data_IF_988030099929
#
_entry.id   IF_988030099929
#
_cell.length_a   1.000
_cell.length_b   1.000
_cell.length_c   1.000
_cell.angle_alpha   90.00
_cell.angle_beta   90.00
_cell.angle_gamma   90.00
#
_symmetry.space_group_name_H-M   'P 1'
#
loop_
_entity.id
_entity.type
_entity.pdbx_description
1 polymer ?
#
# COMPACT_ATOMS: atom_id res chain seq x y z
N UNK A 1 24.13 -33.73 -18.97
CA UNK A 1 24.74 -32.81 -18.26
C UNK A 1 24.63 -33.20 -17.03
N UNK A 2 25.55 -33.16 -15.80
CA UNK A 2 25.28 -33.68 -14.53
C UNK A 2 25.34 -32.27 -13.62
N UNK A 3 23.78 -32.37 -13.13
CA UNK A 3 23.35 -31.32 -12.20
C UNK A 3 24.57 -31.22 -11.52
N UNK A 4 25.17 -30.71 -11.13
CA UNK A 4 26.35 -30.16 -10.25
C UNK A 4 25.00 -29.20 -8.74
N UNK A 5 25.28 -29.91 -7.65
CA UNK A 5 24.35 -29.48 -6.18
C UNK A 5 24.77 -28.55 -5.92
N UNK A 6 24.35 -27.29 -6.42
CA UNK A 6 24.25 -26.10 -5.80
C UNK A 6 23.25 -26.02 -4.47
N UNK A 7 23.01 -26.95 -4.18
CA UNK A 7 22.26 -26.80 -3.10
C UNK A 7 21.95 -28.22 -2.45
N UNK A 8 22.00 -27.93 -0.71
CA UNK A 8 21.43 -28.65 0.19
C UNK A 8 20.44 -29.91 -0.21
N UNK A 9 20.59 -31.05 -0.08
CA UNK A 9 19.33 -32.32 -0.26
C UNK A 9 18.28 -32.24 0.06
N UNK A 10 18.09 -31.57 0.95
CA UNK A 10 17.10 -30.63 1.66
C UNK A 10 16.57 -29.62 1.53
N UNK A 11 16.52 -29.11 0.36
CA UNK A 11 16.36 -27.42 -0.32
C UNK A 11 15.04 -27.94 -1.24
N UNK A 12 14.33 -26.99 -0.91
CA UNK A 12 12.87 -27.34 -1.80
C UNK A 12 13.40 -27.58 -3.40
N UNK A 13 12.89 -28.73 -4.29
CA UNK A 13 12.97 -28.52 -5.78
C UNK A 13 11.85 -29.03 -6.15
N UNK A 14 11.56 -28.08 -7.03
CA UNK A 14 9.74 -28.54 -7.82
C UNK A 14 10.17 -29.82 -8.15
N UNK A 15 11.14 -30.82 -8.95
CA UNK A 15 11.12 -32.16 -8.78
C UNK A 15 10.85 -33.18 -7.80
N UNK A 16 11.21 -32.60 -6.55
CA UNK A 16 11.11 -33.41 -5.39
C UNK A 16 10.42 -32.60 -4.08
N UNK A 17 9.30 -32.53 -4.47
CA UNK A 17 8.01 -31.98 -3.50
C UNK A 17 7.42 -33.26 -2.42
N UNK A 18 7.59 -33.66 -0.94
CA UNK A 18 7.33 -34.55 -0.40
C UNK A 18 5.59 -34.40 -0.55
N UNK A 19 5.19 -35.63 -0.82
CA UNK A 19 3.73 -35.75 -0.53
C UNK A 19 3.58 -35.65 0.47
N UNK A 20 2.51 -34.70 0.84
CA UNK A 20 2.10 -34.20 2.24
C UNK A 20 0.78 -35.23 2.54
N UNK A 21 0.78 -35.43 3.64
CA UNK A 21 -0.85 -36.39 3.65
C UNK A 21 -1.74 -34.50 3.94
N UNK A 22 -3.24 -34.93 3.04
CA UNK A 22 -3.89 -34.29 3.50
C UNK A 22 -4.44 -33.74 4.97
N UNK A 23 -4.91 -31.97 4.94
CA UNK A 23 -5.56 -31.89 6.58
C UNK A 23 -6.35 -32.96 6.57
N UNK A 24 -6.41 -33.46 7.89
CA UNK A 24 -7.46 -33.83 8.05
C UNK A 24 -8.96 -33.26 8.65
N UNK A 25 -10.07 -33.48 8.57
CA UNK A 25 -11.00 -32.41 9.12
C UNK A 25 -10.67 -32.32 10.29
N UNK A 26 -11.64 -31.23 10.63
CA UNK A 26 -11.45 -30.68 12.40
C UNK A 26 -12.60 -29.82 12.53
N UNK A 27 -12.69 -29.58 13.83
CA UNK A 27 -13.65 -29.18 14.76
C UNK A 27 -13.67 -27.50 14.20
N UNK A 28 -15.30 -26.79 13.85
CA UNK A 28 -15.19 -25.59 13.46
C UNK A 28 -14.42 -24.61 13.85
N UNK A 29 -14.49 -24.41 15.32
CA UNK A 29 -13.56 -23.67 16.05
C UNK A 29 -11.68 -23.24 15.26
N UNK A 30 -11.24 -24.58 15.22
CA UNK A 30 -10.03 -24.95 15.14
C UNK A 30 -9.71 -24.86 13.58
N UNK A 31 -10.23 -24.21 12.71
CA UNK A 31 -10.21 -24.25 10.91
C UNK A 31 -9.19 -23.07 10.85
N UNK A 32 -9.50 -21.99 11.51
CA UNK A 32 -8.99 -20.78 11.08
C UNK A 32 -7.03 -20.64 12.19
N UNK A 33 -6.95 -21.62 13.23
CA UNK A 33 -5.58 -21.56 13.65
C UNK A 33 -4.63 -21.97 13.44
N UNK A 34 -4.67 -23.33 12.64
CA UNK A 34 -3.64 -24.23 12.04
C UNK A 34 -3.79 -25.19 10.81
N UNK A 35 -4.27 -24.22 9.97
CA UNK A 35 -4.17 -24.49 8.43
C UNK A 35 -2.90 -24.77 7.73
N UNK A 36 -2.87 -26.65 7.93
CA UNK A 36 -1.44 -26.96 7.06
C UNK A 36 -1.25 -26.72 5.88
N UNK A 37 -0.41 -25.55 5.33
CA UNK A 37 -0.41 -25.11 3.92
C UNK A 37 0.33 -26.38 2.99
N UNK A 38 0.16 -26.88 2.16
CA UNK A 38 0.60 -27.88 1.65
C UNK A 38 1.80 -27.56 0.83
N UNK A 39 2.27 -28.27 0.69
CA UNK A 39 3.96 -28.08 -0.06
C UNK A 39 3.39 -29.28 -1.25
N UNK A 40 3.42 -28.89 -2.68
CA UNK A 40 3.56 -29.48 -3.74
C UNK A 40 2.27 -29.30 -5.14
N UNK A 41 1.87 -29.17 -4.46
CA UNK A 41 0.48 -28.77 -5.31
C UNK A 41 0.27 -26.96 -5.39
N UNK A 42 1.09 -26.54 -5.72
CA UNK A 42 0.82 -24.89 -5.93
C UNK A 42 -0.31 -25.37 -7.56
N UNK A 43 -1.41 -25.28 -6.95
CA UNK A 43 -1.96 -24.16 -7.42
C UNK A 43 -2.07 -23.12 -7.03
N UNK A 44 -2.05 -22.11 -7.48
CA UNK A 44 -2.32 -20.77 -6.89
C UNK A 44 -3.23 -20.41 -5.71
N UNK A 45 -2.86 -21.26 -4.43
CA UNK A 45 -3.81 -21.21 -3.21
C UNK A 45 -3.56 -19.30 -2.78
N UNK A 46 -3.49 -18.62 -3.84
CA UNK A 46 -3.88 -17.18 -3.19
C UNK A 46 -4.83 -17.67 -1.89
N UNK A 47 -4.70 -16.82 -0.92
CA UNK A 47 -5.79 -16.68 0.00
C UNK A 47 -6.98 -16.20 -0.28
N UNK A 48 -8.25 -17.26 0.13
CA UNK A 48 -9.45 -17.43 0.34
C UNK A 48 -9.91 -15.68 0.40
N UNK A 49 -9.31 -15.08 0.88
CA UNK A 49 -9.94 -13.89 0.91
C UNK A 49 -9.54 -12.94 -0.06
N UNK A 50 -8.47 -13.50 -0.94
CA UNK A 50 -7.67 -12.58 -2.12
C UNK A 50 -9.03 -12.82 -3.39
N UNK A 51 -9.25 -14.47 -3.01
CA UNK A 51 -10.79 -14.25 -4.42
C UNK A 51 -11.67 -13.81 -3.73
N UNK A 52 -12.06 -13.42 -2.16
CA UNK A 52 -13.54 -12.83 -2.04
C UNK A 52 -12.88 -11.34 -2.46
N UNK A 53 -12.05 -10.46 -2.20
CA UNK A 53 -11.18 -9.17 -2.77
C UNK A 53 -11.11 -8.74 -4.47
N UNK A 54 -11.11 -9.75 -5.09
CA UNK A 54 -11.14 -9.90 -6.17
C UNK A 54 -11.57 -10.46 -6.91
N UNK A 55 -12.93 -9.45 -7.39
CA UNK A 55 -13.37 -10.15 -8.96
C UNK A 55 -13.30 -10.84 -9.74
N UNK A 56 -14.06 -12.31 -9.90
CA UNK A 56 -13.60 -12.68 -11.40
C UNK A 56 -13.55 -11.54 -12.38
N UNK A 57 -14.04 -10.65 -12.69
CA UNK A 57 -14.43 -10.32 -13.87
C UNK A 57 -12.85 -8.92 -13.75
N UNK A 58 -12.27 -9.06 -12.43
CA UNK A 58 -11.35 -8.07 -12.43
C UNK A 58 -9.96 -8.71 -12.85
N UNK A 59 -9.99 -9.91 -12.38
CA UNK A 59 -8.83 -11.29 -12.63
C UNK A 59 -8.42 -11.25 -14.33
N UNK A 60 -9.67 -11.94 -14.87
CA UNK A 60 -9.75 -11.78 -15.73
C UNK A 60 -9.48 -10.54 -17.15
N UNK A 61 -9.55 -9.17 -16.28
CA UNK A 61 -8.87 -8.25 -17.16
C UNK A 61 -7.46 -7.56 -16.61
N UNK A 62 -6.94 -8.25 -15.78
CA UNK A 62 -5.00 -8.14 -15.30
C UNK A 62 -4.91 -9.39 -16.36
N UNK A 63 -5.36 -10.68 -16.33
CA UNK A 63 -4.91 -11.78 -17.24
C UNK A 63 -4.27 -11.34 -18.82
N UNK A 64 -5.77 -10.47 -19.42
CA UNK A 64 -5.93 -9.33 -20.70
C UNK A 64 -4.64 -8.60 -20.54
N UNK A 65 -4.44 -7.77 -19.52
CA UNK A 65 -3.32 -6.54 -19.36
C UNK A 65 -1.83 -7.51 -19.73
N UNK A 66 -1.63 -8.30 -19.11
CA UNK A 66 -0.53 -9.45 -18.83
C UNK A 66 -0.31 -10.08 -20.38
N UNK A 67 -1.09 -10.37 -20.64
CA UNK A 67 -1.29 -10.85 -22.25
C UNK A 67 -0.50 -9.83 -23.34
N UNK A 68 -1.39 -8.71 -23.31
CA UNK A 68 -0.66 -7.31 -24.02
C UNK A 68 0.69 -7.18 -23.86
N UNK A 69 0.75 -6.76 -22.60
CA UNK A 69 2.14 -6.75 -22.54
C UNK A 69 3.36 -7.72 -22.79
N UNK A 70 3.27 -8.98 -22.77
CA UNK A 70 3.48 -9.94 -23.50
C UNK A 70 4.10 -10.26 -24.84
N UNK A 71 2.94 -9.53 -25.30
CA UNK A 71 2.69 -9.55 -26.85
C UNK A 71 3.72 -8.46 -27.49
N UNK A 72 3.82 -7.31 -26.89
CA UNK A 72 4.11 -6.26 -27.29
C UNK A 72 5.36 -6.23 -26.90
N UNK A 73 5.84 -6.80 -25.84
CA UNK A 73 7.39 -7.10 -25.24
C UNK A 73 8.28 -8.15 -26.52
N UNK A 74 6.90 -8.82 -27.03
CA UNK A 74 7.65 -10.08 -27.88
C UNK A 74 7.80 -9.28 -29.17
N UNK A 75 7.12 -7.81 -29.64
CA UNK A 75 7.09 -8.04 -30.30
C UNK A 75 8.49 -5.85 -30.56
N UNK A 76 8.73 -5.82 -29.32
CA UNK A 76 9.38 -4.77 -29.10
C UNK A 76 9.43 -3.39 -28.94
N UNK A 77 7.74 -3.32 -28.83
CA UNK A 77 6.45 -2.14 -29.26
C UNK A 77 6.25 -1.89 -28.14
N UNK A 78 6.83 -2.77 -26.62
CA UNK A 78 6.48 -2.09 -25.31
C UNK A 78 7.05 -0.96 -24.75
N UNK A 79 6.57 -0.14 -24.48
CA UNK A 79 7.09 1.50 -24.07
C UNK A 79 6.00 1.01 -21.95
N UNK A 80 7.43 1.26 -21.50
CA UNK A 80 6.88 0.91 -20.06
C UNK A 80 6.94 2.17 -19.54
N UNK A 81 5.53 1.69 -18.66
CA UNK A 81 5.13 3.37 -17.98
C UNK A 81 6.02 3.82 -17.14
N UNK A 82 5.75 5.03 -16.55
CA UNK A 82 6.49 5.96 -15.80
C UNK A 82 7.05 5.07 -14.24
N UNK A 83 5.68 4.13 -13.67
CA UNK A 83 6.10 3.59 -12.31
C UNK A 83 6.85 2.17 -12.71
N UNK A 84 6.72 1.31 -13.34
CA UNK A 84 7.51 0.33 -13.81
C UNK A 84 9.15 1.13 -14.15
N UNK A 85 9.16 1.56 -14.17
CA UNK A 85 10.93 1.89 -14.09
C UNK A 85 11.30 2.84 -12.79
N UNK A 86 10.40 2.72 -11.85
CA UNK A 86 10.46 3.35 -10.69
C UNK A 86 10.68 2.10 -9.87
N UNK A 87 11.96 1.61 -9.20
CA UNK A 87 11.85 0.31 -7.95
C UNK A 87 11.16 1.00 -6.51
N UNK A 88 10.20 0.55 -6.18
CA UNK A 88 9.73 1.11 -5.30
C UNK A 88 9.67 -0.41 -3.81
N UNK A 89 10.90 -1.17 -4.16
CA UNK A 89 10.91 -1.82 -3.43
C UNK A 89 10.41 -3.06 -2.57
N UNK A 90 8.90 -2.78 -3.33
CA UNK A 90 7.81 -3.92 -2.52
C UNK A 90 8.07 -4.91 -3.82
N UNK A 91 8.35 -6.29 -3.54
CA UNK A 91 8.45 -7.13 -4.24
C UNK A 91 7.50 -8.65 -3.33
N UNK A 92 6.85 -8.91 -4.09
CA UNK A 92 5.84 -10.14 -3.82
C UNK A 92 5.73 -11.17 -4.98
N UNK A 93 7.08 -12.08 -4.26
CA UNK A 93 7.42 -13.41 -5.50
C UNK A 93 7.44 -14.37 -5.31
N UNK A 94 7.67 -15.49 -5.67
CA UNK A 94 7.29 -16.91 -5.10
C UNK A 94 8.58 -17.43 -4.48
N UNK A 95 10.07 -16.15 -4.47
CA UNK A 95 11.13 -16.49 -3.60
C UNK A 95 11.45 -15.74 -2.57
N UNK A 96 10.76 -14.56 -3.01
CA UNK A 96 10.58 -12.99 -1.89
C UNK A 96 9.72 -12.73 -1.55
N UNK A 97 9.49 -12.13 -0.12
CA UNK A 97 8.37 -10.79 0.35
C UNK A 97 9.24 -10.82 0.42
N UNK A 98 9.35 -9.35 0.08
CA UNK A 98 9.39 -7.61 0.34
C UNK A 98 8.81 -6.40 0.73
N UNK A 99 8.79 -6.11 1.83
CA UNK A 99 7.77 -5.13 2.21
C UNK A 99 8.92 -3.90 2.55
N UNK A 100 7.98 -2.77 1.65
CA UNK A 100 8.64 -1.01 1.72
C UNK A 100 8.09 0.14 2.30
N UNK A 101 8.03 0.66 2.95
CA UNK A 101 7.81 1.78 3.24
C UNK A 101 7.17 2.91 2.29
N UNK A 102 6.20 3.54 1.83
CA UNK A 102 6.11 4.62 1.54
C UNK A 102 6.92 6.30 1.92
N UNK A 103 7.54 6.77 0.96
CA UNK A 103 8.00 7.81 2.02
C UNK A 103 7.46 8.43 2.71
N UNK A 104 7.98 9.95 3.45
CA UNK A 104 7.43 11.09 4.36
C UNK A 104 6.82 11.56 3.27
N UNK A 105 6.93 11.94 2.07
CA UNK A 105 6.59 12.83 1.25
C UNK A 105 5.10 12.36 0.57
N UNK A 106 4.99 11.02 0.63
CA UNK A 106 4.04 10.13 0.32
C UNK A 106 2.63 10.54 1.23
N UNK A 107 3.16 10.16 2.21
CA UNK A 107 2.63 10.16 3.25
C UNK A 107 1.66 11.29 3.74
N UNK A 108 2.59 12.87 3.91
CA UNK A 108 2.09 13.84 3.87
C UNK A 108 1.11 14.29 2.62
N UNK A 109 1.24 14.05 1.24
CA UNK A 109 0.31 14.39 0.74
C UNK A 109 -1.23 13.32 0.58
N UNK A 110 -1.07 12.28 1.04
CA UNK A 110 -2.50 11.11 1.54
C UNK A 110 -2.89 11.95 2.92
N UNK A 111 -1.87 12.40 3.75
CA UNK A 111 -2.69 13.41 4.94
C UNK A 111 -3.20 14.40 4.58
N UNK A 112 -2.68 15.33 3.55
CA UNK A 112 -3.35 16.73 3.00
C UNK A 112 -4.33 16.59 2.46
N UNK A 113 -5.02 15.17 1.77
CA UNK A 113 -5.85 15.06 0.84
C UNK A 113 -6.79 14.77 2.03
N UNK A 114 -6.64 12.93 2.45
CA UNK A 114 -7.81 12.82 3.51
C UNK A 114 -7.76 13.12 4.84
N UNK A 115 -6.80 13.73 5.63
CA UNK A 115 -6.67 14.90 6.84
C UNK A 115 -7.86 15.86 6.30
N UNK A 116 -7.19 16.59 5.65
CA UNK A 116 -8.43 17.84 4.51
C UNK A 116 -9.65 17.02 4.80
N UNK A 117 -10.04 16.26 4.00
CA UNK A 117 -11.64 15.75 3.53
C UNK A 117 -12.28 15.47 5.44
N UNK A 118 -11.29 14.97 5.93
CA UNK A 118 -11.59 14.36 7.59
C UNK A 118 -12.16 15.99 8.32
N UNK A 119 -11.48 16.50 8.27
CA UNK A 119 -11.37 18.19 9.10
C UNK A 119 -12.46 19.16 8.57
N UNK A 120 -12.59 18.64 7.36
CA UNK A 120 -13.72 20.12 6.72
C UNK A 120 -15.16 19.10 7.01
N UNK A 121 -15.47 17.69 7.06
CA UNK A 121 -16.88 17.29 7.11
C UNK A 121 -16.92 17.24 8.56
N UNK A 122 -15.63 17.47 9.54
CA UNK A 122 -15.94 17.82 11.04
C UNK A 122 -16.23 18.80 11.56
N UNK A 123 -15.30 19.99 11.00
CA UNK A 123 -15.66 21.65 10.91
C UNK A 123 -17.11 22.14 10.34
N UNK A 124 -17.40 21.41 9.37
CA UNK A 124 -18.84 21.55 8.69
C UNK A 124 -20.09 21.35 9.77
N UNK A 125 -19.74 20.00 10.47
CA UNK A 125 -20.74 19.70 11.29
C UNK A 125 -20.54 20.41 12.88
N UNK A 126 -19.48 20.61 12.82
CA UNK A 126 -19.34 21.57 14.32
C UNK A 126 -19.68 23.02 14.18
N UNK A 127 -19.61 23.62 12.90
CA UNK A 127 -19.97 24.91 12.78
C UNK A 127 -21.47 25.27 12.45
N UNK A 128 -22.45 24.10 12.24
CA UNK A 128 -23.80 24.59 12.12
C UNK A 128 -24.54 25.17 13.48
N UNK A 129 -24.12 24.44 14.79
CA UNK A 129 -24.46 24.96 15.80
C UNK A 129 -23.95 26.29 16.37
N UNK A 130 -23.07 26.29 16.39
CA UNK A 130 -22.36 27.96 16.04
C UNK A 130 -23.10 28.91 15.66
N UNK A 131 -23.08 28.54 13.81
CA UNK A 131 -24.14 29.57 13.70
C UNK A 131 -25.62 29.96 14.11
N UNK A 132 -26.28 29.00 14.54
CA UNK A 132 -27.53 29.04 15.48
C UNK A 132 -27.58 29.68 16.22
N UNK A 133 -26.32 29.30 17.10
CA UNK A 133 -25.85 30.42 18.52
C UNK A 133 -25.55 32.26 17.84
N UNK A 134 -25.31 32.12 17.61
CA UNK A 134 -24.32 34.10 16.84
C UNK A 134 -25.80 34.37 16.50
N UNK A 135 -26.75 34.12 15.43
CA UNK A 135 -28.05 34.88 14.95
C UNK A 135 -28.69 34.81 16.59
N UNK A 136 -28.76 33.83 17.49
CA UNK A 136 -29.92 34.42 18.36
C UNK A 136 -29.21 34.94 19.30
N UNK A 137 -28.50 35.50 19.32
CA UNK A 137 -27.74 36.93 20.23
C UNK A 137 -27.22 38.25 19.50
N UNK A 138 -27.91 37.69 18.17
CA UNK A 138 -27.00 39.24 17.16
C UNK A 138 -28.58 39.43 16.62
N UNK A 139 -28.51 41.14 17.48
CA UNK A 139 -30.14 41.98 16.89
C UNK A 139 -29.68 42.53 15.44
N UNK A 140 -29.26 41.90 14.68
CA UNK A 140 -28.90 42.81 13.38
C UNK A 140 -29.95 42.13 12.22
N UNK A 141 -29.70 42.38 11.25
CA UNK A 141 -30.51 41.85 9.67
C UNK A 141 -29.53 40.61 9.89
N UNK A 142 -30.25 39.60 9.54
CA UNK A 142 -29.83 37.76 9.61
C UNK A 142 -28.78 37.85 8.15
N UNK A 143 -29.61 38.41 6.78
CA UNK A 143 -28.68 38.74 5.96
C UNK A 143 -27.50 39.33 6.10
N UNK A 144 -26.98 40.23 6.69
CA UNK A 144 -25.56 41.29 6.98
C UNK A 144 -25.17 40.13 7.97
N UNK A 145 -25.83 39.75 9.21
CA UNK A 145 -24.73 38.35 9.88
C UNK A 145 -24.21 37.38 8.83
N UNK A 146 -25.35 36.72 8.47
CA UNK A 146 -24.51 35.65 7.68
C UNK A 146 -23.23 36.26 6.75
N UNK A 147 -23.60 36.83 5.77
CA UNK A 147 -22.50 37.35 4.93
C UNK A 147 -21.37 37.26 6.09
N UNK A 148 -20.97 38.28 7.24
CA UNK A 148 -19.89 38.92 8.13
C UNK A 148 -20.14 37.07 8.54
N UNK A 149 -20.80 36.12 9.12
CA UNK A 149 -20.04 34.94 9.87
C UNK A 149 -19.21 34.13 8.69
N UNK A 150 -20.35 34.18 7.70
CA UNK A 150 -19.64 33.51 6.59
C UNK A 150 -17.80 33.85 5.95
N UNK A 151 -17.53 35.52 5.62
CA UNK A 151 -16.58 35.75 5.43
C UNK A 151 -15.64 35.86 6.80
N UNK A 152 -15.78 35.66 8.02
CA UNK A 152 -14.95 35.79 9.17
C UNK A 152 -14.63 34.76 9.70
N UNK A 153 -15.69 33.86 9.78
CA UNK A 153 -15.57 32.34 10.22
C UNK A 153 -15.69 31.50 9.62
N UNK A 154 -16.56 31.03 8.49
CA UNK A 154 -16.60 29.69 7.39
C UNK A 154 -15.30 29.91 6.64
N UNK A 155 -14.91 31.28 5.99
CA UNK A 155 -13.79 31.13 5.36
C UNK A 155 -12.67 30.69 5.53
N UNK A 156 -12.14 30.45 7.04
CA UNK A 156 -10.82 30.48 7.64
C UNK A 156 -11.23 29.13 8.22
N UNK A 157 -12.00 28.49 8.78
CA UNK A 157 -12.72 27.31 9.80
C UNK A 157 -13.03 26.41 8.78
N UNK A 158 -13.24 26.50 7.04
CA UNK A 158 -13.84 25.82 6.59
C UNK A 158 -12.78 25.91 5.12
N UNK A 159 -12.05 27.22 4.75
CA UNK A 159 -11.62 27.14 3.56
C UNK A 159 -10.08 26.63 3.57
N UNK A 160 -9.82 26.37 4.76
CA UNK A 160 -8.43 26.12 5.19
C UNK A 160 -8.55 24.44 4.74
N UNK A 161 -9.08 24.05 5.75
CA UNK A 161 -9.32 22.31 5.55
C UNK A 161 -9.72 22.07 4.04
N UNK A 162 -10.43 22.49 2.93
CA UNK A 162 -11.06 22.54 1.65
C UNK A 162 -9.53 22.61 0.93
N UNK A 163 -9.35 23.75 1.25
CA UNK A 163 -7.96 24.37 0.52
C UNK A 163 -6.86 23.17 0.47
N UNK A 164 -6.57 22.48 1.71
CA UNK A 164 -5.76 21.00 2.38
C UNK A 164 -6.00 20.72 1.04
N UNK A 165 -7.58 20.01 1.17
CA UNK A 165 -8.12 18.76 0.75
C UNK A 165 -7.78 18.92 -0.70
N UNK A 166 -8.10 20.08 -1.40
CA UNK A 166 -8.29 20.47 -3.13
C UNK A 166 -6.63 20.46 -3.42
N UNK A 167 -5.32 20.93 -2.43
CA UNK A 167 -4.42 20.59 -3.13
C UNK A 167 -3.66 19.47 -2.88
N UNK A 168 -3.58 19.18 -2.02
CA UNK A 168 -3.56 17.28 -1.77
C UNK A 168 -3.95 16.36 -2.58
N UNK A 169 -5.31 16.58 -3.14
CA UNK A 169 -6.66 15.81 -4.31
C UNK A 169 -5.84 15.89 -5.65
N UNK A 170 -5.02 17.34 -5.85
CA UNK A 170 -4.93 17.66 -7.27
C UNK A 170 -3.39 17.25 -7.35
N UNK A 171 -2.43 17.09 -6.23
CA UNK A 171 -0.87 16.34 -6.83
C UNK A 171 -1.28 15.40 -6.79
N UNK A 172 -1.86 14.54 -5.61
CA UNK A 172 -2.46 13.01 -6.06
C UNK A 172 -2.88 12.47 -7.36
N UNK A 173 -3.76 13.43 -7.81
CA UNK A 173 -4.01 12.55 -9.66
C UNK A 173 -3.72 13.44 -10.59
N UNK A 174 -2.88 14.85 -10.55
CA UNK A 174 -2.12 14.99 -11.41
C UNK A 174 -0.79 15.01 -11.45
N UNK A 175 0.23 14.63 -10.73
CA UNK A 175 1.18 15.25 -10.09
C UNK A 175 2.33 13.79 -9.67
N UNK A 176 1.98 12.26 -10.41
CA UNK A 176 2.58 11.31 -9.84
C UNK A 176 3.90 11.42 -8.90
N UNK A 177 4.56 12.00 -9.91
CA UNK A 177 6.07 12.16 -9.27
C UNK A 177 6.71 12.86 -7.84
N UNK A 178 5.42 13.39 -7.59
CA UNK A 178 5.79 14.63 -6.12
C UNK A 178 5.35 13.24 -5.32
N UNK A 179 4.26 12.59 -5.22
CA UNK A 179 3.42 11.79 -4.45
C UNK A 179 3.95 10.17 -4.59
N UNK A 180 4.73 9.57 -5.44
CA UNK A 180 5.08 8.27 -6.11
C UNK A 180 6.31 8.36 -5.86
N UNK A 181 7.25 9.01 -4.51
CA UNK A 181 8.34 8.70 -4.69
C UNK A 181 9.37 7.31 -4.33
N UNK A 182 10.14 6.16 -4.66
CA UNK A 182 10.66 5.21 -3.98
C UNK A 182 10.91 5.67 -2.72
N UNK A 183 10.80 5.02 -1.79
CA UNK A 183 11.28 4.49 -0.54
C UNK A 183 13.05 4.41 -0.82
N UNK A 184 12.85 4.98 0.64
CA UNK A 184 14.66 4.44 1.19
C UNK A 184 15.01 3.11 0.73
N UNK A 185 14.10 2.14 0.97
CA UNK A 185 14.93 0.96 0.63
C UNK A 185 13.28 -0.13 1.40
N UNK A 186 13.95 -1.28 1.00
CA UNK A 186 12.62 -2.22 2.15
C UNK A 186 13.00 -2.11 3.48
N UNK A 187 11.90 -2.29 4.65
CA UNK A 187 11.80 -2.91 5.95
C UNK A 187 12.82 -3.74 6.02
N UNK A 188 11.94 -5.34 5.35
CA UNK A 188 12.31 -6.76 5.91
C UNK A 188 11.97 -7.29 4.61
N UNK A 189 12.37 -8.51 4.27
CA UNK A 189 12.76 -9.32 3.74
C UNK A 189 12.68 -10.96 4.21
N UNK A 190 11.46 -11.31 3.67
CA UNK A 190 11.44 -12.86 4.08
C UNK A 190 12.14 -13.71 2.54
N UNK A 191 13.16 -14.25 2.58
CA UNK A 191 13.39 -15.19 2.16
C UNK A 191 12.70 -16.71 1.87
N UNK A 192 11.81 -16.66 0.79
CA UNK A 192 11.16 -18.54 1.05
C UNK A 192 11.93 -19.95 0.67
N UNK A 193 13.28 -18.86 0.06
CA UNK A 193 14.27 -20.30 -0.37
C UNK A 193 14.99 -20.95 0.56
N UNK A 194 15.06 -19.83 1.65
CA UNK A 194 16.36 -20.12 2.81
C UNK A 194 15.61 -20.34 4.03
N UNK A 195 14.50 -19.53 4.22
CA UNK A 195 13.97 -19.47 5.06
C UNK A 195 14.00 -17.87 6.11
N UNK A 196 15.08 -17.29 5.45
CA UNK A 196 15.47 -16.20 6.77
C UNK A 196 14.70 -15.11 6.36
N UNK A 197 14.84 -14.56 7.73
CA UNK A 197 14.00 -12.76 7.67
C UNK A 197 14.94 -11.54 7.79
N UNK A 198 15.12 -11.08 6.79
CA UNK A 198 16.33 -10.07 6.90
C UNK A 198 15.36 -9.01 7.07
N UNK A 199 15.81 -8.29 8.36
CA UNK A 199 14.95 -6.74 8.73
C UNK A 199 16.18 -5.89 8.29
N UNK A 200 15.97 -4.70 8.05
CA UNK A 200 16.73 -3.39 7.69
C UNK A 200 16.34 -2.30 8.25
N UNK A 201 17.53 -1.77 8.76
CA UNK A 201 18.01 -0.67 9.68
C UNK A 201 18.54 0.39 9.48
N UNK A 202 17.73 1.31 8.76
CA UNK A 202 18.20 2.60 7.81
C UNK A 202 18.39 3.81 9.01
N UNK A 203 17.89 3.48 10.20
CA UNK A 203 18.48 4.39 11.58
C UNK A 203 19.23 4.22 12.10
N UNK A 204 20.01 2.96 11.95
CA UNK A 204 21.37 2.63 12.69
C UNK A 204 22.28 3.85 13.08
N UNK A 205 22.29 4.15 14.24
CA UNK A 205 23.07 5.25 14.62
C UNK A 205 23.26 6.33 13.74
N UNK A 206 22.38 6.47 12.52
CA UNK A 206 22.91 7.27 12.00
C UNK A 206 24.18 6.88 10.59
N UNK A 207 24.07 5.45 10.29
CA UNK A 207 25.38 5.25 9.89
C UNK A 207 25.09 5.46 8.43
N UNK A 208 23.42 4.96 8.02
CA UNK A 208 23.08 4.64 6.68
C UNK A 208 23.58 6.05 5.95
N UNK A 209 23.05 7.57 7.40
CA UNK A 209 24.00 8.40 6.37
C UNK A 209 24.94 9.21 6.18
N UNK A 210 25.72 8.51 6.88
CA UNK A 210 27.42 8.81 6.96
C UNK A 210 28.01 8.23 6.13
N UNK A 211 27.87 6.99 5.78
CA UNK A 211 28.62 5.52 5.37
C UNK A 211 27.83 4.60 4.04
N UNK A 212 26.46 5.11 3.93
CA UNK A 212 25.31 4.50 2.95
C UNK A 212 25.01 3.20 3.56
N UNK A 213 25.62 2.65 4.41
CA UNK A 213 26.04 1.18 5.06
C UNK A 213 24.44 1.22 6.20
N UNK A 214 23.53 -0.13 5.54
CA UNK A 214 22.86 -0.58 6.07
C UNK A 214 22.92 -1.33 7.08
N UNK A 215 22.00 -1.76 8.29
CA UNK A 215 22.13 -2.53 9.28
C UNK A 215 21.18 -3.66 8.84
N UNK A 216 21.65 -4.81 8.71
CA UNK A 216 20.71 -6.14 8.13
C UNK A 216 21.13 -6.95 9.65
N UNK A 217 19.82 -7.17 9.89
CA UNK A 217 19.42 -8.42 10.94
C UNK A 217 18.95 -10.01 9.78
N UNK A 218 19.79 -10.51 10.20
CA UNK A 218 19.32 -11.82 9.23
C UNK A 218 19.16 -12.81 10.65
N UNK A 219 18.05 -13.95 10.46
CA UNK A 219 16.97 -14.57 11.85
C UNK A 219 16.50 -16.03 10.56
#
# INVERSE_FOLDING_TARGET
MTDEYWYAQTAYRSSRVPKQEPSTERPWIMRFAKARLPWGNADDLTAANLFEKFSPKSLRLYEGFKKEREEETATNTYAPNLYELIDFHIRDDHERFRYALLPASSHFWMYMSGGGRFLFFLFLIACIPTYFFEISIEHKSVLESTKNIFIEFFSWFLGLPLLSWAIGSIVINHSPPLWKNPSRGPIWELNRRTGLVTVFDYKNNGEYKKNGTIGELTA
#
